data_IF_133359223935
#
_entry.id   IF_133359223935
#
_cell.length_a   1.000
_cell.length_b   1.000
_cell.length_c   1.000
_cell.angle_alpha   90.00
_cell.angle_beta   90.00
_cell.angle_gamma   90.00
#
_symmetry.space_group_name_H-M   'P 1'
#
loop_
_entity.id
_entity.type
_entity.pdbx_description
1 polymer ?
#
# COMPACT_ATOMS: atom_id res chain seq x y z
N UNK A 1 11.06 -4.60 -21.78
CA UNK A 1 11.52 -3.49 -20.68
C UNK A 1 10.13 -3.05 -20.09
N UNK A 2 10.41 -3.26 -18.74
CA UNK A 2 9.54 -2.93 -17.93
C UNK A 2 10.11 -1.19 -17.33
N UNK A 3 8.78 -1.00 -17.72
CA UNK A 3 8.78 0.26 -17.87
C UNK A 3 8.37 0.53 -16.30
N UNK A 4 9.72 1.59 -15.30
CA UNK A 4 9.74 2.40 -14.28
C UNK A 4 8.54 3.28 -13.98
N UNK A 5 7.44 3.00 -14.01
CA UNK A 5 6.83 3.92 -13.22
C UNK A 5 7.38 4.87 -11.76
N UNK A 6 7.70 6.16 -12.52
CA UNK A 6 8.23 7.14 -11.64
C UNK A 6 7.77 6.66 -9.84
N UNK A 7 8.18 7.19 -8.98
CA UNK A 7 7.96 6.76 -7.40
C UNK A 7 6.30 8.02 -7.68
N UNK A 8 6.85 8.88 -8.03
CA UNK A 8 5.54 10.25 -8.21
C UNK A 8 4.55 9.97 -8.84
N UNK A 9 4.94 9.44 -9.90
CA UNK A 9 4.04 8.43 -10.78
C UNK A 9 2.44 7.56 -9.88
N UNK A 10 3.52 6.88 -9.48
CA UNK A 10 2.78 5.78 -8.59
C UNK A 10 2.13 6.50 -7.42
N UNK A 11 2.75 7.55 -6.55
CA UNK A 11 1.97 8.47 -5.49
C UNK A 11 0.64 9.04 -5.90
N UNK A 12 0.49 9.58 -6.99
CA UNK A 12 -0.27 10.52 -7.74
C UNK A 12 -1.19 9.77 -8.34
N UNK A 13 -1.23 8.32 -8.79
CA UNK A 13 -2.60 7.13 -8.91
C UNK A 13 -2.62 6.84 -7.72
N UNK A 14 -2.10 6.61 -6.24
CA UNK A 14 -2.66 5.94 -5.51
C UNK A 14 -3.86 7.26 -4.35
N UNK A 15 -3.46 8.29 -4.72
CA UNK A 15 -4.32 9.44 -4.25
C UNK A 15 -5.15 9.92 -5.27
N UNK A 16 -5.58 9.39 -6.27
CA UNK A 16 -6.84 9.02 -6.67
C UNK A 16 -7.44 7.35 -6.72
N UNK A 17 -7.23 6.88 -5.43
CA UNK A 17 -7.93 5.67 -5.40
C UNK A 17 -7.35 4.39 -6.21
N UNK A 18 -6.42 4.30 -7.11
CA UNK A 18 -5.61 3.19 -7.57
C UNK A 18 -5.75 1.76 -7.06
N UNK A 19 -6.29 0.73 -6.83
CA UNK A 19 -6.10 -0.06 -6.25
C UNK A 19 -4.49 -0.90 -6.34
N UNK A 20 -3.78 -0.76 -7.49
CA UNK A 20 -2.50 -1.24 -8.05
C UNK A 20 -1.89 -0.01 -7.54
N UNK A 21 -1.96 0.86 -7.65
CA UNK A 21 -0.88 2.06 -6.84
C UNK A 21 -0.59 2.08 -5.60
N UNK A 22 -1.78 1.91 -4.97
CA UNK A 22 -1.87 1.40 -3.42
C UNK A 22 -1.07 0.89 -2.59
N UNK A 23 -1.23 -0.36 -3.72
CA UNK A 23 -0.45 -2.22 -3.86
C UNK A 23 0.98 -1.81 -3.69
N UNK A 24 1.14 -1.20 -4.77
CA UNK A 24 2.32 -1.14 -4.58
C UNK A 24 3.59 -0.22 -4.15
N UNK A 25 2.77 0.63 -3.44
CA UNK A 25 3.28 1.88 -2.52
C UNK A 25 3.50 0.93 -0.32
N UNK A 26 2.56 -0.02 -0.24
CA UNK A 26 2.42 -0.76 0.63
C UNK A 26 3.23 -1.88 0.76
N UNK A 27 3.13 -2.61 -0.63
CA UNK A 27 4.44 -3.93 -0.58
C UNK A 27 5.70 -3.04 -0.45
N UNK A 28 5.78 -1.83 -1.27
CA UNK A 28 7.31 -1.45 -1.06
C UNK A 28 7.75 -1.42 0.06
N UNK A 29 6.95 -0.41 1.14
CA UNK A 29 6.79 -0.42 2.36
C UNK A 29 7.35 -1.57 3.20
N UNK A 30 6.11 -2.39 3.47
CA UNK A 30 6.09 -3.84 4.18
C UNK A 30 6.71 -5.10 3.49
N UNK A 31 7.28 -5.48 2.36
CA UNK A 31 7.94 -6.35 2.13
C UNK A 31 9.36 -6.73 3.04
N UNK A 32 10.18 -5.36 3.03
CA UNK A 32 11.30 -5.30 3.75
C UNK A 32 11.09 -5.87 5.36
N UNK A 33 9.89 -5.73 5.56
CA UNK A 33 9.78 -6.05 7.14
C UNK A 33 8.84 -7.46 7.11
N UNK A 34 8.63 -8.45 5.93
CA UNK A 34 8.33 -9.52 5.59
C UNK A 34 7.46 -9.85 5.75
N UNK A 35 6.19 -8.56 5.18
CA UNK A 35 4.75 -9.05 5.08
C UNK A 35 4.88 -8.67 3.55
N UNK A 36 3.38 -9.03 2.67
CA UNK A 36 2.78 -8.87 1.17
C UNK A 36 1.23 -8.19 1.72
N UNK A 37 1.39 -7.15 1.00
CA UNK A 37 -0.30 -6.65 0.90
C UNK A 37 -0.82 -6.92 -0.80
N UNK A 38 -2.38 -7.49 -0.41
CA UNK A 38 -3.30 -7.86 -1.40
C UNK A 38 -4.09 -6.50 -1.49
N UNK A 39 -4.45 -5.51 -2.45
CA UNK A 39 -5.30 -4.96 -2.19
C UNK A 39 -6.39 -4.81 -3.26
N UNK A 40 -7.18 -5.05 -2.94
CA UNK A 40 -8.77 -5.36 -3.88
C UNK A 40 -9.79 -4.05 -3.59
N UNK A 41 -10.39 -3.91 -4.73
CA UNK A 41 -11.25 -2.73 -4.71
C UNK A 41 -12.76 -3.99 -4.47
N UNK A 42 -13.61 -3.89 -3.62
CA UNK A 42 -14.78 -4.14 -3.35
C UNK A 42 -15.88 -3.56 -3.14
N UNK A 43 -16.52 -3.13 -4.12
CA UNK A 43 -18.20 -2.20 -4.05
C UNK A 43 -17.25 -0.83 -3.90
N UNK A 44 -17.68 0.03 -3.19
CA UNK A 44 -17.06 0.95 -2.59
C UNK A 44 -15.90 1.46 -1.57
N UNK A 45 -15.77 0.28 -1.35
CA UNK A 45 -13.99 0.27 -0.25
C UNK A 45 -13.44 -0.53 -0.90
N UNK A 46 -12.10 0.04 -0.48
CA UNK A 46 -10.47 -1.27 -1.01
C UNK A 46 -10.57 -1.61 0.35
N UNK A 47 -10.13 -3.08 -0.05
CA UNK A 47 -10.15 -4.23 1.04
C UNK A 47 -8.15 -4.55 0.76
N UNK A 48 -7.75 -4.20 1.98
CA UNK A 48 -6.22 -4.78 2.31
C UNK A 48 -6.17 -5.94 3.07
N UNK A 49 -5.43 -6.63 2.41
CA UNK A 49 -4.96 -7.99 3.53
C UNK A 49 -3.55 -7.90 2.86
N UNK A 50 -2.89 -8.37 4.62
CA UNK A 50 -2.27 -8.38 4.72
C UNK A 50 -0.98 -9.52 5.34
N UNK A 51 -0.82 -9.93 4.51
CA UNK A 51 0.08 -11.81 4.62
C UNK A 51 1.61 -11.28 5.27
N UNK A 52 1.62 -12.06 6.44
CA UNK A 52 2.67 -12.20 7.35
C UNK A 52 3.87 -13.78 6.68
N UNK A 53 4.91 -13.10 5.83
CA UNK A 53 5.96 -14.09 5.23
C UNK A 53 6.90 -14.53 6.81
N UNK A 54 6.85 -13.88 7.55
CA UNK A 54 7.35 -14.15 9.03
C UNK A 54 6.87 -13.45 9.84
N UNK A 55 7.61 -14.58 11.30
CA UNK A 55 6.60 -13.58 12.55
C UNK A 55 7.68 -11.44 13.18
N UNK A 56 6.42 -11.16 12.88
CA UNK A 56 6.69 -9.78 12.69
C UNK A 56 5.69 -8.82 13.84
N UNK A 57 5.99 -7.78 14.15
CA UNK A 57 5.23 -7.09 15.07
C UNK A 57 4.19 -6.53 14.45
N UNK A 58 2.84 -7.04 14.46
CA UNK A 58 1.70 -6.22 14.27
C UNK A 58 1.40 -4.68 14.31
N UNK A 59 1.70 -4.60 15.15
CA UNK A 59 1.21 -3.29 15.58
C UNK A 59 2.68 -2.08 14.93
N UNK A 60 3.90 -2.69 14.63
CA UNK A 60 4.93 -1.75 13.53
C UNK A 60 4.19 -1.86 11.79
N UNK A 61 3.67 -2.74 11.58
CA UNK A 61 2.96 -3.05 9.96
C UNK A 61 1.93 -2.31 10.32
N UNK A 62 0.99 -2.30 11.06
CA UNK A 62 -0.22 -1.56 11.16
C UNK A 62 -0.14 -0.04 10.91
N UNK A 63 0.54 0.20 11.95
CA UNK A 63 1.36 1.79 11.76
C UNK A 63 1.63 2.07 10.50
N UNK A 64 2.80 1.08 9.93
CA UNK A 64 3.28 1.65 8.69
C UNK A 64 2.12 1.83 7.80
N UNK A 65 1.10 0.89 7.37
CA UNK A 65 0.15 0.84 6.37
C UNK A 65 -0.77 2.21 6.63
N UNK A 66 -0.96 2.77 8.17
CA UNK A 66 -1.73 3.59 8.37
C UNK A 66 -0.91 5.26 8.16
N UNK A 67 0.36 5.34 8.04
CA UNK A 67 1.41 6.47 7.76
C UNK A 67 1.14 6.61 6.01
N UNK A 68 1.12 5.56 5.12
CA UNK A 68 1.07 5.06 4.05
C UNK A 68 -0.36 6.29 3.48
N UNK A 69 -1.28 5.03 4.41
CA UNK A 69 -2.77 5.69 3.45
C UNK A 69 -3.23 6.94 4.11
N UNK A 70 -2.67 7.85 5.44
CA UNK A 70 -2.83 9.04 5.41
C UNK A 70 -2.02 9.68 4.57
N UNK A 71 -0.68 9.90 3.99
CA UNK A 71 -0.14 10.23 2.68
C UNK A 71 -1.12 10.34 1.61
N UNK A 72 -1.32 9.73 1.08
CA UNK A 72 -1.95 9.23 -0.16
C UNK A 72 -3.60 9.66 0.23
N UNK A 73 -4.42 9.57 1.39
CA UNK A 73 -5.69 10.27 1.80
C UNK A 73 -5.80 12.02 1.16
N UNK A 74 -6.82 12.14 0.45
CA UNK A 74 -6.37 13.35 0.06
C UNK A 74 -7.47 14.30 1.58
N UNK A 75 -6.49 15.23 1.52
CA UNK A 75 -6.44 16.43 2.80
C UNK A 75 -7.84 17.31 2.11
N UNK A 76 -9.22 17.15 3.32
CA UNK A 76 -9.92 18.36 2.86
C UNK A 76 -9.77 19.62 3.03
#
# INVERSE_FOLDING_TARGET
>A
MVTGISSDAVIGFAKQGHPQAIAVLLNRALVPHGAHVKVRQKEELLKILINFLRETELELLVNRVQEILNEITPQK
#
